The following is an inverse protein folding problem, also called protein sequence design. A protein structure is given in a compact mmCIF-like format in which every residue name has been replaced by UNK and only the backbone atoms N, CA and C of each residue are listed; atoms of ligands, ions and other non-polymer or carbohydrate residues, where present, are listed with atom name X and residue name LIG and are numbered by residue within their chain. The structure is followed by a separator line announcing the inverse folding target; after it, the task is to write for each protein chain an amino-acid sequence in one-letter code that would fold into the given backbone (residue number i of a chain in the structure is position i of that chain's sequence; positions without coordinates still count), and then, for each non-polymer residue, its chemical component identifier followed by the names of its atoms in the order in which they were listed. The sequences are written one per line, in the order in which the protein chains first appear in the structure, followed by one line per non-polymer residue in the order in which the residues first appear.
data_IF_271067524997
#
_entry.id   IF_271067524997
#
_cell.length_a   1.000
_cell.length_b   1.000
_cell.length_c   1.000
_cell.angle_alpha   90.00
_cell.angle_beta   90.00
_cell.angle_gamma   90.00
#
_symmetry.space_group_name_H-M   'P 1'
#
loop_
_entity.id
_entity.type
_entity.pdbx_description
1 polymer ?
#
# COMPACT_ATOMS: atom_id res chain seq x y z
N UNK A 1 -11.11 -16.83 52.26
CA UNK A 1 -12.10 -17.23 50.96
C UNK A 1 -12.44 -16.33 50.56
N UNK A 2 -11.80 -15.21 49.33
CA UNK A 2 -12.51 -14.30 48.37
C UNK A 2 -13.33 -14.64 47.21
N UNK A 3 -14.47 -13.92 47.44
CA UNK A 3 -15.62 -13.82 46.78
C UNK A 3 -15.18 -13.74 45.17
N UNK A 4 -15.29 -14.76 44.20
CA UNK A 4 -15.03 -14.69 42.57
C UNK A 4 -15.97 -13.33 42.30
N UNK A 5 -16.23 -12.50 41.23
CA UNK A 5 -17.05 -11.64 40.95
C UNK A 5 -17.55 -12.34 39.71
N UNK A 6 -19.44 -12.44 39.97
CA UNK A 6 -19.60 -12.88 39.07
C UNK A 6 -19.87 -12.33 37.77
N UNK A 7 -19.53 -13.30 36.60
CA UNK A 7 -19.31 -12.56 35.30
C UNK A 7 -20.54 -12.53 35.06
N UNK A 8 -20.25 -10.99 34.11
CA UNK A 8 -21.36 -10.23 33.54
C UNK A 8 -21.96 -10.66 32.30
N UNK A 9 -23.48 -11.06 32.48
CA UNK A 9 -24.13 -11.61 30.77
C UNK A 9 -23.16 -11.01 29.98
N UNK A 10 -22.84 -11.37 28.97
CA UNK A 10 -22.53 -10.70 27.59
C UNK A 10 -23.93 -10.16 26.89
N UNK A 11 -24.07 -9.07 26.59
CA UNK A 11 -25.41 -8.09 26.54
C UNK A 11 -25.49 -8.70 24.63
N UNK A 12 -26.17 -9.76 24.28
CA UNK A 12 -26.71 -9.96 23.33
C UNK A 12 -26.84 -9.03 22.31
N UNK A 13 -26.67 -8.76 20.66
CA UNK A 13 -27.25 -7.85 19.53
C UNK A 13 -26.03 -6.53 19.56
N UNK A 14 -24.45 -7.20 19.50
CA UNK A 14 -24.07 -6.23 18.51
C UNK A 14 -24.57 -6.18 16.75
N UNK A 15 -25.13 -5.36 16.73
CA UNK A 15 -25.83 -5.98 14.97
C UNK A 15 -24.49 -4.81 14.47
N UNK A 16 -23.81 -5.56 13.67
CA UNK A 16 -22.49 -4.72 13.25
C UNK A 16 -23.54 -4.58 11.83
N UNK A 17 -24.00 -3.13 11.56
CA UNK A 17 -24.56 -2.38 10.33
C UNK A 17 -23.35 -3.03 8.82
N UNK A 18 -22.20 -3.17 8.78
CA UNK A 18 -21.64 -3.84 7.73
C UNK A 18 -21.21 -4.87 7.73
N UNK A 19 -22.18 -5.75 6.64
CA UNK A 19 -21.91 -7.08 6.44
C UNK A 19 -21.02 -6.92 5.75
N UNK A 20 -19.40 -7.69 5.14
CA UNK A 20 -18.97 -7.15 3.86
C UNK A 20 -19.50 -7.80 3.02
N UNK A 21 -19.23 -6.46 1.92
CA UNK A 21 -19.58 -6.79 0.39
C UNK A 21 -18.41 -7.81 0.35
N UNK A 22 -19.43 -9.21 -0.18
CA UNK A 22 -18.72 -9.98 -0.86
C UNK A 22 -18.68 -10.51 -2.21
N UNK A 23 -19.12 -9.05 -2.69
CA UNK A 23 -19.05 -9.34 -3.98
C UNK A 23 -17.79 -8.98 -4.99
N UNK A 24 -18.14 -9.89 -6.07
CA UNK A 24 -16.58 -10.19 -7.09
C UNK A 24 -16.19 -8.92 -7.20
N UNK A 25 -16.77 -8.32 -7.36
CA UNK A 25 -16.82 -6.77 -8.03
C UNK A 25 -15.77 -5.72 -7.88
N UNK A 26 -15.94 -6.03 -6.15
CA UNK A 26 -15.02 -5.24 -5.19
C UNK A 26 -13.12 -5.29 -5.34
N UNK A 27 -12.39 -4.47 -4.95
CA UNK A 27 -11.35 -4.67 -4.90
C UNK A 27 -10.77 -5.30 -3.67
N UNK A 28 -10.20 -6.95 -3.93
CA UNK A 28 -9.64 -7.73 -2.88
C UNK A 28 -8.21 -7.20 -2.29
N UNK A 29 -7.62 -7.49 -1.35
CA UNK A 29 -6.07 -6.82 -1.04
C UNK A 29 -5.46 -8.53 -0.76
N UNK A 30 -4.54 -8.42 -1.53
CA UNK A 30 -3.57 -10.36 -0.95
C UNK A 30 -2.51 -9.78 -0.14
N UNK A 31 -2.65 -9.38 1.11
CA UNK A 31 -1.25 -9.33 2.02
C UNK A 31 -0.24 -10.86 1.81
N UNK A 32 -0.39 -12.03 1.68
CA UNK A 32 0.16 -12.55 2.05
C UNK A 32 1.76 -12.51 1.65
N UNK A 33 2.38 -11.69 0.50
CA UNK A 33 3.67 -11.43 0.38
C UNK A 33 3.52 -10.61 1.85
N UNK A 34 4.72 -10.69 2.61
CA UNK A 34 4.75 -9.57 3.80
C UNK A 34 6.23 -8.23 3.50
N UNK A 35 6.71 -9.06 1.97
CA UNK A 35 7.92 -8.01 1.90
C UNK A 35 7.63 -6.42 1.12
N UNK A 36 6.36 -6.19 1.38
CA UNK A 36 5.80 -4.56 0.69
C UNK A 36 6.34 -4.20 1.92
N UNK A 37 6.33 -4.07 3.02
CA UNK A 37 6.64 -3.55 4.28
C UNK A 37 8.12 -3.41 4.36
N UNK A 38 9.15 -4.11 3.56
CA UNK A 38 10.46 -3.66 3.24
C UNK A 38 11.42 -2.31 3.20
N UNK A 39 11.94 -1.88 3.85
CA UNK A 39 12.08 -0.16 3.35
C UNK A 39 14.10 -0.98 2.50
N UNK A 40 14.15 -0.05 1.78
CA UNK A 40 15.02 -0.27 0.50
C UNK A 40 15.35 1.20 0.57
N UNK A 41 16.90 1.21 0.13
CA UNK A 41 17.41 2.49 -0.73
C UNK A 41 17.81 2.37 -2.03
N UNK A 42 17.37 2.83 -2.94
CA UNK A 42 18.31 2.89 -4.93
C UNK A 42 18.20 3.90 -5.28
N UNK A 43 19.20 4.33 -5.42
CA UNK A 43 19.79 5.86 -6.14
C UNK A 43 19.26 7.20 -4.67
N UNK A 44 18.37 7.86 -5.69
CA UNK A 44 18.09 9.01 -4.81
C UNK A 44 16.45 8.42 -4.45
N UNK A 45 15.72 7.39 -4.60
CA UNK A 45 14.76 6.61 -3.83
C UNK A 45 14.77 5.94 -2.52
N UNK A 46 14.10 6.13 -1.49
CA UNK A 46 13.66 5.81 -0.60
C UNK A 46 12.73 5.20 -0.09
N UNK A 47 11.97 4.38 0.57
CA UNK A 47 10.93 4.12 1.10
C UNK A 47 11.27 3.97 2.41
N UNK A 48 12.12 4.23 3.11
CA UNK A 48 12.89 3.79 4.49
C UNK A 48 12.37 5.08 5.64
N UNK A 49 11.74 4.73 6.63
CA UNK A 49 11.24 6.13 7.19
C UNK A 49 12.45 6.61 8.50
N UNK A 50 11.91 7.85 8.51
CA UNK A 50 12.67 8.02 10.47
C UNK A 50 12.82 7.32 11.31
N UNK A 51 11.76 6.68 11.65
CA UNK A 51 11.48 6.38 12.91
C UNK A 51 10.12 5.30 13.10
N UNK A 52 10.20 4.54 14.21
CA UNK A 52 9.11 3.87 13.98
C UNK A 52 7.23 4.83 14.45
N UNK A 53 7.69 6.16 15.46
CA UNK A 53 6.39 7.06 14.85
C UNK A 53 5.83 7.59 13.81
N UNK A 54 6.72 7.41 12.59
CA UNK A 54 6.49 7.84 11.27
C UNK A 54 5.81 6.79 10.63
N UNK A 55 6.44 5.22 10.99
CA UNK A 55 5.80 4.11 10.60
C UNK A 55 4.39 4.07 11.01
N UNK A 56 3.83 3.81 12.04
CA UNK A 56 3.10 3.92 12.79
C UNK A 56 1.45 4.68 11.88
N UNK A 57 2.16 6.56 12.31
CA UNK A 57 1.25 6.68 11.31
C UNK A 57 1.13 6.89 9.92
N UNK A 58 1.95 6.20 9.49
CA UNK A 58 1.98 5.58 8.03
C UNK A 58 1.11 4.89 7.92
N UNK A 59 1.06 3.51 8.57
CA UNK A 59 0.30 2.30 8.65
C UNK A 59 -0.79 2.25 9.34
N UNK A 60 -1.00 3.36 9.66
CA UNK A 60 -2.25 4.10 10.12
C UNK A 60 -3.39 4.56 9.10
N UNK A 61 -2.35 5.31 9.15
CA UNK A 61 -3.34 6.19 7.60
C UNK A 61 -3.73 5.26 6.53
N UNK A 62 -2.49 4.20 6.02
CA UNK A 62 -2.60 2.88 4.87
C UNK A 62 -3.90 2.74 5.40
N UNK A 63 -4.01 1.73 6.55
CA UNK A 63 -4.86 0.85 6.93
C UNK A 63 -6.55 1.71 7.10
N UNK A 64 -6.21 2.63 7.89
CA UNK A 64 -7.57 2.69 8.42
C UNK A 64 -8.39 3.60 6.99
N UNK A 65 -7.45 4.31 6.07
CA UNK A 65 -8.06 5.18 5.05
C UNK A 65 -7.81 4.90 3.78
N UNK A 66 -6.64 4.52 3.77
CA UNK A 66 -6.46 4.61 2.34
C UNK A 66 -6.88 3.26 1.25
N UNK A 67 -7.02 2.35 2.11
CA UNK A 67 -7.26 0.69 1.71
C UNK A 67 -8.92 1.25 2.01
N UNK A 68 -9.40 0.75 3.04
CA UNK A 68 -11.23 1.22 2.82
C UNK A 68 -11.67 2.38 2.00
N UNK A 69 -10.79 3.51 1.61
CA UNK A 69 -11.62 5.08 0.86
C UNK A 69 -11.44 3.67 -0.96
N UNK A 70 -10.27 3.00 -1.26
CA UNK A 70 -10.52 2.46 -2.57
C UNK A 70 -10.94 1.83 -2.54
N UNK A 71 -11.52 0.71 -1.70
CA UNK A 71 -12.24 -0.31 -1.87
C UNK A 71 -14.05 0.28 -1.67
N UNK A 72 -14.22 1.38 -1.30
CA UNK A 72 -15.38 2.19 -1.22
C UNK A 72 -15.90 2.58 -2.40
N UNK A 73 -14.42 2.44 -3.37
CA UNK A 73 -14.49 3.71 -5.05
C UNK A 73 -14.18 2.48 -6.04
N UNK A 74 -14.34 1.47 -5.49
CA UNK A 74 -13.58 0.19 -6.21
C UNK A 74 -14.10 0.38 -7.59
N UNK A 75 -15.49 0.41 -8.09
CA UNK A 75 -16.46 0.41 -9.07
C UNK A 75 -15.86 1.83 -10.21
N UNK A 76 -16.20 2.71 -9.27
CA UNK A 76 -15.77 4.41 -10.15
C UNK A 76 -14.32 4.05 -10.46
N UNK A 77 -13.36 3.70 -9.59
CA UNK A 77 -12.07 3.57 -10.34
C UNK A 77 -11.76 2.58 -11.09
N UNK A 78 -12.93 1.02 -11.79
CA UNK A 78 -12.94 0.42 -12.38
C UNK A 78 -13.09 1.20 -14.03
N UNK A 79 -14.21 2.34 -13.62
CA UNK A 79 -14.74 3.17 -14.65
C UNK A 79 -14.06 3.97 -15.20
N UNK A 80 -12.55 4.52 -14.80
CA UNK A 80 -12.06 5.52 -14.96
C UNK A 80 -12.59 6.96 -14.35
N UNK A 81 -13.64 6.82 -13.60
CA UNK A 81 -14.47 8.00 -13.53
C UNK A 81 -13.89 8.77 -11.91
N UNK A 82 -13.11 8.63 -11.28
CA UNK A 82 -12.67 8.88 -10.12
C UNK A 82 -10.86 9.23 -10.41
N UNK A 83 -11.22 10.78 -11.05
CA UNK A 83 -10.03 11.08 -11.80
C UNK A 83 -9.49 11.39 -10.25
N UNK A 84 -9.67 12.05 -9.03
CA UNK A 84 -9.29 12.76 -7.62
C UNK A 84 -8.48 11.18 -7.01
N UNK A 85 -8.42 10.23 -7.39
CA UNK A 85 -7.48 9.02 -6.75
C UNK A 85 -6.53 8.67 -7.59
N UNK A 86 -5.26 8.29 -6.69
CA UNK A 86 -4.01 8.05 -7.30
C UNK A 86 -4.54 6.56 -7.08
N UNK A 87 -5.24 6.30 -7.80
CA UNK A 87 -5.62 5.02 -8.33
C UNK A 87 -5.41 4.26 -9.90
N UNK A 88 -4.22 4.38 -10.00
CA UNK A 88 -3.92 4.43 -11.82
C UNK A 88 -2.74 3.77 -12.26
N UNK A 89 -2.98 3.04 -13.33
CA UNK A 89 -1.71 2.43 -13.80
C UNK A 89 -0.49 3.01 -13.81
N UNK A 90 0.26 2.85 -13.91
CA UNK A 90 2.24 3.06 -14.06
C UNK A 90 2.80 2.90 -15.12
N UNK A 91 2.85 4.01 -16.04
CA UNK A 91 2.95 3.68 -17.34
C UNK A 91 3.79 3.32 -17.79
N UNK A 92 3.98 2.86 -18.89
CA UNK A 92 5.22 2.07 -19.10
C UNK A 92 5.77 3.14 -19.94
N UNK A 93 7.46 3.38 -19.72
CA UNK A 93 8.17 4.37 -20.33
C UNK A 93 8.09 5.46 -19.41
N UNK A 94 7.48 5.94 -19.05
CA UNK A 94 7.78 7.16 -17.78
C UNK A 94 8.70 6.82 -16.87
N UNK A 95 9.16 7.90 -16.25
CA UNK A 95 10.47 7.94 -15.43
C UNK A 95 9.97 7.03 -13.74
N UNK A 96 9.13 7.41 -13.63
CA UNK A 96 8.39 6.46 -12.45
C UNK A 96 8.55 5.12 -12.44
N UNK A 97 7.92 4.36 -13.48
CA UNK A 97 8.16 3.32 -13.74
C UNK A 97 9.47 2.43 -14.03
N UNK A 98 10.54 3.10 -14.34
CA UNK A 98 12.30 2.70 -14.04
C UNK A 98 12.32 2.90 -12.46
N UNK A 99 12.22 3.84 -12.03
CA UNK A 99 11.91 3.69 -10.33
C UNK A 99 11.52 2.70 -9.67
N UNK A 100 10.45 2.63 -10.26
CA UNK A 100 9.30 1.33 -9.63
C UNK A 100 10.10 0.10 -9.43
N UNK A 101 10.40 -0.18 -11.14
CA UNK A 101 11.48 -1.53 -11.22
C UNK A 101 12.73 -1.63 -10.47
N UNK A 102 13.47 -0.38 -10.87
CA UNK A 102 14.77 -0.48 -9.90
C UNK A 102 14.31 -0.73 -8.40
N UNK A 103 13.10 -0.47 -7.60
CA UNK A 103 12.96 -0.87 -6.31
C UNK A 103 12.49 -2.26 -6.24
N UNK A 104 12.03 -2.55 -7.31
CA UNK A 104 10.91 -4.14 -7.43
C UNK A 104 12.61 -5.13 -7.85
N UNK A 105 13.11 -5.16 -8.29
CA UNK A 105 14.61 -5.74 -8.41
C UNK A 105 15.48 -5.96 -6.95
N UNK A 106 15.18 -4.72 -6.14
CA UNK A 106 16.01 -4.49 -4.98
C UNK A 106 15.03 -5.52 -3.99
N UNK A 107 13.86 -5.18 -3.85
CA UNK A 107 12.45 -6.69 -2.66
C UNK A 107 12.86 -7.65 -3.24
N UNK A 108 12.85 -8.10 -4.39
CA UNK A 108 12.04 -9.36 -5.20
C UNK A 108 12.95 -9.97 -6.53
N UNK A 109 14.49 -9.35 -6.54
CA UNK A 109 15.03 -9.95 -7.13
C UNK A 109 15.17 -9.59 -8.94
N UNK A 110 15.79 -9.34 -9.24
CA UNK A 110 16.58 -9.18 -10.84
C UNK A 110 15.22 -9.43 -11.90
N UNK A 111 14.96 -10.42 -11.51
CA UNK A 111 13.90 -11.12 -12.80
C UNK A 111 11.80 -11.00 -12.13
N UNK A 112 11.82 -9.86 -10.92
CA UNK A 112 10.98 -9.53 -11.04
C UNK A 112 9.68 -10.01 -11.99
N UNK A 113 9.97 -8.60 -12.63
CA UNK A 113 8.94 -8.37 -14.53
C UNK A 113 9.12 -9.71 -14.94
N UNK A 114 9.56 -10.40 -14.97
CA UNK A 114 9.02 -11.67 -15.61
C UNK A 114 8.09 -12.73 -14.86
N UNK A 115 7.76 -12.40 -13.54
CA UNK A 115 6.48 -12.54 -12.60
C UNK A 115 5.37 -11.84 -12.87
N UNK A 116 5.05 -10.68 -13.35
CA UNK A 116 4.19 -10.16 -14.00
C UNK A 116 3.50 -11.13 -14.87
N UNK A 117 2.56 -11.04 -14.84
CA UNK A 117 1.38 -11.42 -15.31
C UNK A 117 0.48 -10.87 -16.67
N UNK A 118 0.19 -11.25 -17.75
CA UNK A 118 -0.35 -10.78 -18.72
C UNK A 118 -1.47 -9.85 -18.49
N UNK A 119 -2.80 -10.40 -17.65
CA UNK A 119 -3.76 -9.31 -17.03
C UNK A 119 -3.36 -8.96 -15.75
N UNK A 120 -1.93 -8.44 -15.74
CA UNK A 120 -1.59 -7.57 -13.96
C UNK A 120 -0.90 -6.62 -14.31
N UNK A 121 -1.32 -5.61 -13.76
CA UNK A 121 -0.37 -4.06 -14.03
C UNK A 121 0.16 -3.59 -12.68
N UNK A 122 0.96 -2.90 -13.19
CA UNK A 122 1.33 -2.21 -11.70
C UNK A 122 0.77 -0.69 -11.79
N UNK A 123 0.16 -0.49 -10.71
CA UNK A 123 -0.52 0.79 -10.39
C UNK A 123 0.32 1.04 -9.17
N UNK A 124 -0.14 2.44 -9.15
CA UNK A 124 0.04 3.33 -7.76
C UNK A 124 -1.30 3.84 -7.40
N UNK A 125 -1.30 3.61 -5.99
CA UNK A 125 -2.80 3.33 -5.13
C UNK A 125 -2.61 4.14 -3.93
N UNK A 126 -2.92 5.37 -4.10
CA UNK A 126 -3.32 6.13 -2.72
C UNK A 126 -3.88 7.71 -2.85
N UNK A 127 -3.94 8.21 -1.68
CA UNK A 127 -4.63 9.84 -2.01
C UNK A 127 -3.95 11.24 -2.13
N UNK A 128 -4.43 11.95 -2.70
CA UNK A 128 -3.80 13.30 -2.91
C UNK A 128 -2.31 14.08 -1.93
N UNK A 129 -1.54 14.13 -2.50
CA UNK A 129 -0.07 14.74 -1.73
C UNK A 129 0.35 13.99 -0.50
N UNK A 130 -0.24 12.67 -0.66
CA UNK A 130 0.19 11.69 0.89
C UNK A 130 1.06 10.54 0.48
N UNK A 131 0.43 9.58 1.52
CA UNK A 131 1.71 8.14 0.82
C UNK A 131 1.18 7.42 -0.42
N UNK A 132 1.68 6.29 -1.02
CA UNK A 132 1.50 5.84 -2.77
C UNK A 132 1.63 4.30 -2.34
N UNK A 133 0.85 3.39 -2.35
CA UNK A 133 1.15 1.92 -1.73
C UNK A 133 1.19 1.46 -3.82
N UNK A 134 2.14 1.17 -4.00
CA UNK A 134 2.76 0.54 -5.52
C UNK A 134 2.15 -0.59 -5.31
N UNK A 135 1.26 -1.61 -6.36
CA UNK A 135 1.10 -2.68 -5.85
C UNK A 135 1.16 -3.26 -7.72
N UNK A 136 0.49 -4.77 -7.85
CA UNK A 136 0.02 -5.42 -8.72
C UNK A 136 -1.19 -5.22 -8.86
N UNK A 137 -1.95 -5.29 -9.89
CA UNK A 137 -3.46 -5.04 -9.93
C UNK A 137 -4.07 -6.42 -10.87
N UNK A 138 -4.33 -6.86 -10.79
CA UNK A 138 -4.94 -8.21 -11.31
C UNK A 138 -6.49 -7.97 -12.61
N UNK A 139 -6.44 -7.64 -13.22
CA UNK A 139 -8.00 -6.64 -13.95
C UNK A 139 -8.68 -7.88 -14.03
N UNK A 140 -8.79 -9.01 -13.99
CA UNK A 140 -9.57 -9.85 -14.42
C UNK A 140 -10.43 -10.72 -12.70
N UNK A 141 -9.65 -10.62 -11.88
CA UNK A 141 -9.49 -10.94 -10.37
C UNK A 141 -10.28 -9.87 -9.92
N UNK A 142 -9.46 -8.57 -9.95
CA UNK A 142 -9.55 -7.68 -8.98
C UNK A 142 -9.02 -7.94 -7.94
N UNK A 143 -8.07 -8.78 -7.96
CA UNK A 143 -7.02 -8.72 -6.82
C UNK A 143 -6.40 -7.30 -6.79
N UNK A 144 -6.00 -6.97 -5.95
CA UNK A 144 -4.62 -5.71 -5.83
C UNK A 144 -3.74 -6.54 -4.51
N UNK A 145 -2.50 -7.02 -5.27
CA UNK A 145 -1.21 -7.05 -4.46
C UNK A 145 -0.46 -6.12 -3.89
N UNK A 146 -0.11 -5.53 -2.74
CA UNK A 146 1.25 -4.16 -2.17
C UNK A 146 2.26 -5.23 -3.01
N UNK A 147 3.06 -4.00 -3.24
CA UNK A 147 4.39 -4.61 -3.27
C UNK A 147 5.73 -3.72 -2.82
N UNK A 148 4.94 -2.61 -2.56
CA UNK A 148 5.81 -1.50 -1.89
C UNK A 148 5.20 -0.57 -1.45
N UNK A 149 5.82 0.71 -0.52
CA UNK A 149 5.20 1.64 0.04
C UNK A 149 6.12 2.69 -0.48
N UNK A 150 5.80 3.59 -1.34
CA UNK A 150 6.51 5.10 -1.51
C UNK A 150 5.74 6.61 -0.57
N UNK A 151 7.01 6.04 0.92
CA UNK A 151 6.24 6.88 1.82
C UNK A 151 6.30 8.73 1.27
N UNK A 152 7.49 8.89 0.53
CA UNK A 152 8.07 10.05 0.55
C UNK A 152 7.88 10.82 -1.17
N UNK A 153 6.96 10.29 -1.68
CA UNK A 153 6.68 10.58 -2.74
C UNK A 153 8.03 10.40 -4.53
N UNK A 154 8.54 9.21 -4.19
CA UNK A 154 10.16 9.85 -4.81
C UNK A 154 10.14 8.89 -6.24
N UNK A 155 8.82 8.14 -6.18
CA UNK A 155 9.09 7.65 -7.45
C UNK A 155 8.41 8.70 -8.36
N UNK A 156 7.65 9.78 -7.99
CA UNK A 156 7.31 10.81 -9.16
C UNK A 156 8.21 12.13 -8.70
N UNK A 157 9.48 12.42 -9.07
CA UNK A 157 10.56 13.30 -8.23
C UNK A 157 9.97 14.71 -9.14
N UNK A 158 8.84 15.37 -8.43
CA UNK A 158 8.77 16.68 -8.55
C UNK A 158 10.37 17.89 -8.37
N UNK A 159 10.61 18.40 -9.74
CA UNK A 159 11.80 19.35 -9.25
C UNK A 159 12.00 20.21 -8.52
N UNK A 160 10.74 20.66 -7.97
CA UNK A 160 11.04 21.79 -7.31
C UNK A 160 10.87 21.45 -5.53
N UNK A 161 11.18 20.21 -5.37
CA UNK A 161 11.28 19.48 -4.01
C UNK A 161 12.68 19.02 -3.55
N UNK A 162 13.33 19.13 -3.11
CA UNK A 162 14.64 18.96 -2.86
C UNK A 162 14.64 17.75 -2.05
N UNK A 163 15.46 16.51 -2.63
CA UNK A 163 15.51 14.93 -2.03
C UNK A 163 16.17 14.86 -0.80
N UNK A 164 16.95 15.93 -0.58
CA UNK A 164 18.02 15.76 0.54
C UNK A 164 17.56 15.54 1.79
N UNK A 165 16.04 16.10 2.08
CA UNK A 165 15.56 15.56 3.64
C UNK A 165 15.71 13.85 4.24
N UNK A 166 15.71 13.16 2.73
CA UNK A 166 15.43 11.64 3.30
C UNK A 166 16.36 10.61 3.42
N UNK A 167 17.63 11.19 3.07
CA UNK A 167 18.88 10.70 2.98
C UNK A 167 19.28 9.83 4.15
N UNK A 168 19.21 10.66 5.31
CA UNK A 168 18.95 10.08 6.34
C UNK A 168 18.09 8.95 7.22
N UNK A 169 17.25 8.68 6.44
CA UNK A 169 15.68 7.61 6.74
C UNK A 169 16.92 5.98 6.69
N UNK A 170 16.64 5.42 7.82
CA UNK A 170 17.27 4.19 7.98
C UNK A 170 16.38 3.08 8.34
N UNK A 171 14.89 3.51 8.84
CA UNK A 171 13.70 2.40 9.68
C UNK A 171 13.25 1.74 8.28
N UNK A 172 12.92 0.65 8.59
CA UNK A 172 12.65 -0.55 8.08
C UNK A 172 11.96 -1.91 8.86
N UNK A 173 10.31 -1.21 9.01
CA UNK A 173 9.65 -2.23 9.80
C UNK A 173 10.04 -3.48 9.58
N UNK A 174 10.14 -4.26 8.47
CA UNK A 174 10.46 -5.75 8.09
C UNK A 174 11.71 -6.17 9.22
N UNK A 175 12.60 -5.73 9.25
CA UNK A 175 14.05 -5.69 9.45
C UNK A 175 14.07 -5.14 11.03
N UNK A 176 13.00 -4.03 11.57
CA UNK A 176 12.87 -4.58 13.07
C UNK A 176 12.22 -5.45 14.03
N UNK A 177 10.73 -5.80 13.18
CA UNK A 177 9.42 -6.56 13.77
C UNK A 177 9.96 -7.98 13.22
N UNK A 178 10.37 -8.46 12.16
CA UNK A 178 10.23 -9.80 11.74
C UNK A 178 12.39 -10.28 11.47
#
# INVERSE_FOLDING_TARGET
MGKIPKRGKARKNVITDTTPDLSSENFTFDFRDNRWLLGVKKGKFTNKLKDVESYSKSITLIMAKIIPEIQAKSKDIQQSMASDFHCHPIEQGHRSYITVLAVMREIYGHSFEKTIQSNEQIYQIGVSGGIRIITLRNKQTNIIRPLFIDYHHLAYPNPKYSHTDYIKQSFCPIANYL
#
